data_IF_101140710041
#
_entry.id   IF_101140710041
#
_cell.length_a   1.000
_cell.length_b   1.000
_cell.length_c   1.000
_cell.angle_alpha   90.00
_cell.angle_beta   90.00
_cell.angle_gamma   90.00
#
_symmetry.space_group_name_H-M   'P 1'
#
loop_
_entity.id
_entity.type
_entity.pdbx_description
1 polymer ?
#
# COMPACT_ATOMS: atom_id res chain seq x y z
N UNK A 1 -1.84 -1.63 -0.33
CA UNK A 1 -2.21 -0.52 -0.77
C UNK A 1 -3.88 -0.11 -0.50
N UNK A 2 -4.21 -1.19 -2.08
CA UNK A 2 -5.74 -1.82 -2.35
C UNK A 2 -6.72 -1.97 -0.83
N UNK A 3 -5.87 -3.32 0.22
CA UNK A 3 -6.54 -3.50 1.30
C UNK A 3 -6.49 -2.00 2.20
N UNK A 4 -6.11 -1.28 2.14
CA UNK A 4 -5.99 -0.09 3.21
C UNK A 4 -7.02 1.04 2.85
N UNK A 5 -6.76 1.17 1.89
CA UNK A 5 -8.36 1.84 0.77
C UNK A 5 -9.57 1.55 0.76
N UNK A 6 -9.78 -0.39 0.83
CA UNK A 6 -11.18 -0.89 0.85
C UNK A 6 -11.42 -0.43 2.61
N UNK A 7 -10.41 -1.07 3.44
CA UNK A 7 -10.83 -1.29 4.55
C UNK A 7 -10.96 0.29 5.83
N UNK A 8 -10.30 1.23 4.76
CA UNK A 8 -10.49 2.83 5.63
C UNK A 8 -11.59 2.91 4.67
N UNK A 9 -12.15 3.36 3.33
CA UNK A 9 -12.99 4.21 2.68
C UNK A 9 -13.99 3.23 1.87
N UNK A 10 -13.70 1.95 1.53
CA UNK A 10 -14.83 1.35 1.60
C UNK A 10 -14.04 0.81 0.18
N UNK A 11 -14.95 -0.07 -0.42
CA UNK A 11 -14.92 -0.50 -1.80
C UNK A 11 -15.12 -0.05 -2.79
N UNK A 12 -15.94 1.05 -2.86
CA UNK A 12 -16.68 2.06 -3.87
C UNK A 12 -15.66 2.97 -4.09
N UNK A 13 -14.74 3.05 -2.80
CA UNK A 13 -13.84 4.57 -3.02
C UNK A 13 -12.69 4.08 -3.77
N UNK A 14 -12.56 2.61 -3.26
CA UNK A 14 -11.08 1.90 -4.17
C UNK A 14 -11.43 1.48 -5.42
N UNK A 15 -12.75 1.10 -6.05
CA UNK A 15 -13.20 1.06 -7.38
C UNK A 15 -12.85 2.03 -8.27
N UNK A 16 -13.55 3.88 -7.51
CA UNK A 16 -13.55 4.82 -8.35
C UNK A 16 -12.04 4.78 -8.89
N UNK A 17 -11.05 4.98 -7.72
CA UNK A 17 -9.51 5.19 -7.70
C UNK A 17 -8.93 4.79 -8.64
N UNK A 18 -9.02 2.62 -8.39
CA UNK A 18 -8.91 2.39 -9.85
C UNK A 18 -8.96 2.22 -11.31
N UNK A 19 -10.54 2.82 -10.96
CA UNK A 19 -10.41 3.28 -12.52
C UNK A 19 -10.07 4.12 -13.23
N UNK A 20 -9.91 5.17 -12.37
CA UNK A 20 -9.45 6.99 -12.76
C UNK A 20 -8.05 6.40 -12.89
N UNK A 21 -7.15 5.51 -12.06
CA UNK A 21 -5.49 5.12 -12.62
C UNK A 21 -5.50 4.26 -13.65
N UNK A 22 -6.40 4.10 -14.36
CA UNK A 22 -6.66 3.18 -15.29
C UNK A 22 -6.49 1.80 -15.28
N UNK A 23 -6.54 1.21 -13.64
CA UNK A 23 -6.28 -0.27 -13.59
C UNK A 23 -7.62 -0.99 -13.52
N UNK A 24 -7.50 -1.85 -14.90
CA UNK A 24 -8.86 -2.74 -15.13
C UNK A 24 -8.94 -4.12 -14.23
N UNK A 25 -7.79 -4.51 -13.61
CA UNK A 25 -7.40 -5.83 -12.97
C UNK A 25 -8.22 -5.36 -11.26
N UNK A 26 -9.00 -5.83 -11.10
CA UNK A 26 -9.63 -5.87 -9.82
C UNK A 26 -8.68 -6.64 -8.68
N UNK A 27 -8.10 -7.51 -8.84
CA UNK A 27 -7.08 -7.72 -7.70
C UNK A 27 -5.57 -7.77 -8.44
N UNK A 28 -4.63 -7.97 -7.30
CA UNK A 28 -3.08 -7.87 -7.19
C UNK A 28 -2.32 -9.37 -6.85
N UNK A 29 -2.01 -10.13 -7.71
CA UNK A 29 -1.06 -10.98 -7.65
C UNK A 29 0.23 -11.04 -7.00
N UNK A 30 0.26 -11.18 -6.17
CA UNK A 30 2.05 -10.89 -5.60
C UNK A 30 2.88 -12.25 -6.84
N UNK A 31 2.70 -12.78 -7.31
CA UNK A 31 3.53 -13.41 -8.51
C UNK A 31 3.34 -12.23 -9.76
N UNK A 32 3.14 -11.44 -9.86
CA UNK A 32 2.99 -10.72 -11.15
C UNK A 32 3.37 -9.33 -11.44
N UNK A 33 4.73 -9.22 -11.80
CA UNK A 33 5.33 -8.09 -12.15
C UNK A 33 4.05 -7.05 -12.56
N UNK A 34 4.59 -5.81 -12.09
CA UNK A 34 3.91 -4.61 -12.28
C UNK A 34 4.48 -3.54 -12.69
N UNK A 35 3.61 -2.43 -14.19
CA UNK A 35 5.00 -1.70 -14.14
C UNK A 35 4.93 -0.73 -13.03
N UNK A 36 6.41 0.20 -12.99
CA UNK A 36 7.24 0.46 -12.04
C UNK A 36 6.29 2.20 -11.97
N UNK A 37 5.54 2.55 -12.97
CA UNK A 37 4.67 3.56 -12.91
C UNK A 37 3.41 3.46 -12.20
N UNK A 38 2.69 2.50 -11.64
CA UNK A 38 1.52 1.81 -11.38
C UNK A 38 1.49 2.34 -9.98
N UNK A 39 2.18 2.22 -9.23
CA UNK A 39 2.11 2.83 -7.51
C UNK A 39 1.98 4.01 -7.88
N UNK A 40 3.02 5.25 -8.42
CA UNK A 40 2.52 6.15 -8.25
C UNK A 40 1.12 7.21 -8.74
N UNK A 41 0.95 6.50 -9.88
CA UNK A 41 -0.30 6.70 -10.44
C UNK A 41 -2.04 6.53 -9.43
N UNK A 42 -1.23 5.28 -8.99
CA UNK A 42 -2.78 5.26 -7.90
C UNK A 42 -2.38 6.04 -7.04
N UNK A 43 -1.58 6.34 -5.65
CA UNK A 43 -1.33 6.85 -4.78
C UNK A 43 -2.04 8.76 -5.28
N UNK A 44 -1.39 9.04 -6.93
CA UNK A 44 -1.68 10.33 -6.85
C UNK A 44 -3.10 10.68 -7.26
N UNK A 45 -3.70 9.47 -7.82
CA UNK A 45 -5.21 9.04 -8.35
C UNK A 45 -5.79 8.68 -6.47
N UNK A 46 -5.53 8.49 -5.92
CA UNK A 46 -5.97 8.45 -4.56
C UNK A 46 -6.06 9.43 -3.97
N UNK A 47 -5.15 10.21 -3.44
CA UNK A 47 -4.90 11.67 -2.85
C UNK A 47 -5.80 12.49 -3.44
N UNK A 48 -6.08 12.68 -4.56
CA UNK A 48 -7.03 13.48 -5.67
C UNK A 48 -8.66 13.04 -5.18
N UNK A 49 -8.69 11.63 -5.08
CA UNK A 49 -10.72 11.12 -4.98
C UNK A 49 -10.90 11.46 -3.43
N UNK A 50 -10.00 10.97 -2.98
CA UNK A 50 -9.61 11.49 -1.13
C UNK A 50 -10.03 12.52 -0.35
N UNK A 51 -9.13 13.26 -1.54
CA UNK A 51 -9.10 15.16 -1.31
C UNK A 51 -8.43 15.33 0.36
N UNK A 52 -7.50 14.40 0.47
CA UNK A 52 -6.16 14.71 1.04
C UNK A 52 -4.80 15.21 1.06
N UNK A 53 -3.97 15.22 1.48
CA UNK A 53 -2.45 15.78 1.55
C UNK A 53 -1.50 14.03 0.51
N UNK A 54 -0.89 14.15 -0.29
CA UNK A 54 -0.17 12.93 -0.71
C UNK A 54 0.70 12.57 1.42
N UNK A 55 1.26 13.90 1.57
CA UNK A 55 2.13 13.27 3.59
C UNK A 55 1.20 12.94 3.91
N UNK A 56 -0.23 13.27 4.18
CA UNK A 56 -1.52 12.39 5.08
C UNK A 56 -1.78 11.12 4.64
N UNK A 57 -1.74 10.64 3.17
CA UNK A 57 -2.14 9.38 2.86
C UNK A 57 -1.31 8.55 3.32
N UNK A 58 0.13 8.93 2.65
CA UNK A 58 1.60 7.97 3.05
C UNK A 58 1.76 7.87 4.54
N UNK A 59 1.07 8.85 5.30
CA UNK A 59 1.51 9.02 7.11
C UNK A 59 0.55 7.50 7.24
N UNK A 60 -0.87 7.65 6.94
CA UNK A 60 -1.81 6.52 7.16
C UNK A 60 -1.63 5.44 6.37
N UNK A 61 -1.44 5.43 5.46
CA UNK A 61 -1.01 4.02 4.69
C UNK A 61 0.06 3.61 5.51
N UNK A 62 0.71 4.27 5.85
CA UNK A 62 2.32 3.07 7.13
C UNK A 62 2.01 2.89 8.22
N UNK A 63 1.04 3.25 8.64
CA UNK A 63 0.24 3.26 10.12
C UNK A 63 -0.02 1.58 9.78
N UNK A 64 -1.30 1.94 8.84
CA UNK A 64 -2.18 0.69 8.09
C UNK A 64 -1.01 -0.42 8.04
N UNK A 65 -0.40 -0.07 7.08
CA UNK A 65 0.92 -1.38 6.84
C UNK A 65 1.66 -1.88 7.92
N UNK A 66 1.91 -1.21 8.83
CA UNK A 66 2.68 -2.01 10.16
C UNK A 66 1.02 -2.40 10.58
N UNK A 67 0.34 -2.03 10.84
CA UNK A 67 -1.26 -3.23 11.98
C UNK A 67 -1.45 -4.34 10.66
N UNK A 68 -1.16 -4.15 9.61
CA UNK A 68 -1.50 -5.18 8.28
C UNK A 68 -0.85 -6.29 8.26
N UNK A 69 0.64 -5.87 8.65
CA UNK A 69 1.34 -6.83 8.67
C UNK A 69 1.50 -7.71 10.26
N UNK A 70 1.57 -7.09 11.22
CA UNK A 70 1.32 -7.85 12.43
C UNK A 70 0.17 -8.94 12.33
N UNK A 71 -0.75 -8.50 12.28
CA UNK A 71 -2.13 -9.32 12.04
C UNK A 71 -1.71 -10.54 11.30
N UNK A 72 -0.94 -10.65 9.75
CA UNK A 72 -0.64 -11.71 8.88
C UNK A 72 0.71 -12.62 9.23
N UNK A 73 0.73 -12.50 10.58
CA UNK A 73 2.07 -13.13 11.27
C UNK A 73 3.55 -12.95 11.32
N UNK A 74 3.73 -11.17 10.27
CA UNK A 74 5.06 -10.61 10.24
C UNK A 74 5.31 -9.96 11.72
N UNK A 75 4.95 -10.60 12.60
CA UNK A 75 5.13 -10.44 14.26
C UNK A 75 5.94 -10.73 14.22
N UNK A 76 7.06 -12.17 14.05
CA UNK A 76 8.29 -12.57 13.92
C UNK A 76 9.31 -11.46 13.22
N UNK A 77 8.79 -11.27 12.06
CA UNK A 77 9.63 -10.40 11.37
C UNK A 77 9.67 -9.03 11.67
N UNK A 78 8.78 -8.38 12.02
CA UNK A 78 8.42 -6.80 12.82
C UNK A 78 9.40 -6.60 13.96
N UNK A 79 9.56 -8.10 14.44
CA UNK A 79 10.62 -7.68 15.75
C UNK A 79 11.88 -8.26 15.50
N UNK A 80 12.45 -8.84 14.54
CA UNK A 80 13.69 -8.77 13.86
C UNK A 80 13.63 -7.21 13.30
N UNK A 81 12.97 -6.77 12.46
CA UNK A 81 12.99 -5.32 11.55
C UNK A 81 13.32 -3.93 12.29
N UNK A 82 13.35 -4.31 13.99
CA UNK A 82 13.12 -3.52 15.12
C UNK A 82 14.28 -1.87 14.67
N UNK A 83 13.23 -0.79 14.74
CA UNK A 83 13.54 0.76 14.66
C UNK A 83 13.70 1.50 13.92
N UNK A 84 14.02 1.21 12.88
CA UNK A 84 14.47 2.07 11.62
C UNK A 84 13.59 1.90 10.26
N UNK A 85 12.23 2.64 9.21
CA UNK A 85 11.59 2.12 8.15
C UNK A 85 12.94 1.35 7.15
N UNK A 86 14.60 2.40 7.21
CA UNK A 86 15.36 1.94 6.09
C UNK A 86 15.83 0.33 6.35
N UNK A 87 15.48 -0.37 7.48
CA UNK A 87 16.12 -1.90 7.68
C UNK A 87 15.32 -2.67 6.75
N UNK A 88 13.51 -2.10 7.08
CA UNK A 88 12.55 -3.00 6.24
C UNK A 88 12.49 -2.64 4.59
N UNK A 89 13.30 -1.48 4.30
CA UNK A 89 13.20 -1.53 2.73
C UNK A 89 14.60 -2.58 2.29
N UNK A 90 15.83 -2.52 3.04
CA UNK A 90 17.27 -3.30 3.09
C UNK A 90 16.62 -4.78 3.05
N UNK A 91 15.61 -4.71 4.19
CA UNK A 91 15.01 -6.52 3.98
C UNK A 91 14.62 -7.12 2.79
N UNK A 92 13.65 -5.94 2.15
CA UNK A 92 13.07 -6.42 0.97
C UNK A 92 14.20 -6.28 -0.03
N UNK A 93 15.44 -5.90 -0.04
CA UNK A 93 16.07 -5.78 -1.21
C UNK A 93 17.05 -7.16 -0.92
N UNK A 94 16.80 -8.25 0.20
CA UNK A 94 17.31 -9.56 0.34
C UNK A 94 16.49 -10.63 0.17
N UNK A 95 15.13 -10.40 -0.32
CA UNK A 95 13.72 -11.17 -0.24
C UNK A 95 13.91 -11.43 -2.06
N UNK A 96 15.22 -12.04 -2.88
CA UNK A 96 15.04 -11.88 -4.15
C UNK A 96 14.74 -13.46 -4.47
#
# INVERSE_FOLDING_TARGET
MSEYIKQTYGEDKWEEIRRAAGVEQPSFSTHQVYPEGLIPRLSKKAVQILQITEKEFFDKMGVFFISFVSQYGYDRVLSVLGRHMRDFLNGLDNLH
#
